data_IF_326965632424
#
_entry.id   IF_326965632424
#
_cell.length_a   1.000
_cell.length_b   1.000
_cell.length_c   1.000
_cell.angle_alpha   90.00
_cell.angle_beta   90.00
_cell.angle_gamma   90.00
#
_symmetry.space_group_name_H-M   'P 1'
#
loop_
_entity.id
_entity.type
_entity.pdbx_description
1 polymer ?
#
# COMPACT_ATOMS: atom_id res chain seq x y z
N UNK A 1 -16.52 -27.50 -31.60
CA UNK A 1 -16.89 -26.63 -30.59
C UNK A 1 -16.87 -25.92 -29.34
N UNK A 2 -15.62 -27.12 -28.43
CA UNK A 2 -15.05 -27.34 -27.58
C UNK A 2 -13.48 -26.30 -27.60
N UNK A 3 -12.94 -26.89 -28.41
CA UNK A 3 -11.67 -26.72 -29.05
C UNK A 3 -11.56 -24.60 -29.33
N UNK A 4 -12.20 -24.67 -29.71
CA UNK A 4 -12.60 -22.94 -30.13
C UNK A 4 -12.60 -21.95 -28.74
N UNK A 5 -13.75 -23.01 -27.91
CA UNK A 5 -13.92 -21.90 -26.65
C UNK A 5 -12.66 -22.26 -25.83
N UNK A 6 -11.67 -23.39 -25.81
CA UNK A 6 -10.51 -23.70 -24.95
C UNK A 6 -9.61 -22.46 -26.11
N UNK A 7 -9.38 -22.61 -26.98
CA UNK A 7 -8.29 -21.58 -27.42
C UNK A 7 -8.65 -20.23 -27.09
N UNK A 8 -10.03 -19.82 -27.04
CA UNK A 8 -10.70 -18.49 -26.83
C UNK A 8 -9.87 -18.27 -25.38
N UNK A 9 -10.04 -19.66 -24.05
CA UNK A 9 -9.84 -19.10 -22.78
C UNK A 9 -8.12 -19.16 -22.77
N UNK A 10 -7.76 -19.70 -23.57
CA UNK A 10 -6.28 -20.13 -23.30
C UNK A 10 -5.78 -18.44 -24.04
N UNK A 11 -5.61 -18.06 -25.17
CA UNK A 11 -5.33 -16.42 -25.39
C UNK A 11 -5.82 -15.53 -24.46
N UNK A 12 -6.83 -15.56 -23.82
CA UNK A 12 -7.33 -14.80 -23.00
C UNK A 12 -6.51 -14.47 -21.43
N UNK A 13 -6.17 -16.07 -20.87
CA UNK A 13 -5.28 -16.26 -19.96
C UNK A 13 -3.84 -15.40 -20.32
N UNK A 14 -3.46 -16.30 -21.26
CA UNK A 14 -2.07 -15.36 -21.90
C UNK A 14 -1.61 -14.19 -22.43
N UNK A 15 -2.64 -13.53 -22.43
CA UNK A 15 -3.18 -11.93 -22.62
C UNK A 15 -3.40 -11.02 -21.13
N UNK A 16 -3.63 -11.56 -20.10
CA UNK A 16 -3.87 -11.40 -18.81
C UNK A 16 -2.40 -11.36 -17.90
N UNK A 17 -1.72 -12.11 -18.17
CA UNK A 17 -0.30 -13.03 -17.96
C UNK A 17 0.20 -11.76 -18.49
N UNK A 18 0.43 -11.83 -19.54
CA UNK A 18 1.59 -10.55 -20.72
C UNK A 18 0.89 -9.02 -19.85
N UNK A 19 0.07 -8.65 -19.58
CA UNK A 19 0.21 -7.59 -18.99
C UNK A 19 -0.09 -7.50 -17.88
N UNK A 20 -0.15 -8.36 -16.97
CA UNK A 20 0.85 -8.06 -15.34
C UNK A 20 2.07 -8.27 -15.67
N UNK A 21 2.80 -9.00 -16.37
CA UNK A 21 4.45 -8.86 -16.78
C UNK A 21 4.64 -7.26 -17.10
N UNK A 22 3.80 -6.90 -17.89
CA UNK A 22 4.01 -5.54 -18.23
C UNK A 22 4.18 -4.65 -17.01
N UNK A 23 3.29 -4.64 -16.66
CA UNK A 23 2.88 -3.60 -14.99
C UNK A 23 4.03 -3.91 -13.79
N UNK A 24 4.78 -5.78 -14.30
CA UNK A 24 6.11 -5.59 -13.47
C UNK A 24 7.21 -5.25 -13.75
N UNK A 25 7.11 -4.35 -15.07
CA UNK A 25 8.16 -3.82 -15.70
C UNK A 25 9.09 -3.07 -14.66
N UNK A 26 8.67 -2.02 -13.94
CA UNK A 26 9.44 -1.01 -12.96
C UNK A 26 10.58 -1.51 -12.40
N UNK A 27 10.29 -3.43 -11.60
CA UNK A 27 10.73 -4.03 -10.42
C UNK A 27 12.20 -4.76 -11.23
N UNK A 28 11.95 -4.86 -12.13
CA UNK A 28 12.93 -5.20 -13.27
C UNK A 28 13.92 -4.20 -13.64
N UNK A 29 13.89 -2.74 -13.91
CA UNK A 29 14.67 -1.36 -13.90
C UNK A 29 14.67 -1.78 -12.13
N UNK A 30 14.42 -1.48 -11.10
CA UNK A 30 15.15 -1.68 -10.08
C UNK A 30 15.94 -2.47 -9.32
N UNK A 31 16.29 -3.91 -10.30
CA UNK A 31 17.48 -4.55 -10.32
C UNK A 31 18.37 -4.04 -11.21
N UNK A 32 18.58 -3.44 -12.15
CA UNK A 32 19.33 -3.18 -12.87
C UNK A 32 19.96 -1.48 -12.20
N UNK A 33 18.93 -1.22 -11.60
CA UNK A 33 19.89 0.59 -10.81
C UNK A 33 20.39 -0.54 -9.77
N UNK A 34 19.85 -1.38 -8.59
CA UNK A 34 20.54 -1.80 -7.23
C UNK A 34 21.73 -2.36 -7.34
N UNK A 35 21.84 -3.25 -8.53
CA UNK A 35 23.05 -3.85 -8.94
C UNK A 35 23.77 -3.02 -9.70
N UNK A 36 23.73 -1.65 -10.39
CA UNK A 36 24.86 -0.96 -10.72
C UNK A 36 25.21 0.20 -10.14
N UNK A 37 24.25 0.22 -8.92
CA UNK A 37 24.89 1.27 -7.87
C UNK A 37 26.32 1.30 -7.06
N UNK A 38 26.97 1.78 -7.65
CA UNK A 38 28.47 1.96 -6.73
C UNK A 38 28.04 2.58 -5.55
N UNK A 39 27.60 3.43 -5.22
CA UNK A 39 27.07 3.79 -3.21
C UNK A 39 26.78 2.76 -2.78
N UNK A 40 25.59 2.32 -3.02
CA UNK A 40 25.25 0.99 -3.01
C UNK A 40 26.27 -0.20 -2.15
N UNK A 41 27.40 -0.67 -2.99
CA UNK A 41 28.25 -1.36 -2.81
C UNK A 41 29.13 -0.89 -1.80
N UNK A 42 29.48 0.17 -1.92
CA UNK A 42 30.41 0.88 -0.94
C UNK A 42 29.26 1.02 0.65
N UNK A 43 28.23 1.25 0.62
CA UNK A 43 27.96 1.20 1.58
C UNK A 43 27.64 -0.52 2.36
N UNK A 44 27.47 -1.03 1.69
CA UNK A 44 27.60 -2.83 2.08
C UNK A 44 29.19 -2.65 2.28
N UNK A 45 30.13 -2.49 1.85
CA UNK A 45 31.66 -2.55 2.24
C UNK A 45 31.82 -1.77 3.48
N UNK A 46 31.95 -0.73 3.65
CA UNK A 46 31.39 0.22 4.60
C UNK A 46 31.07 -0.38 5.91
N UNK A 47 29.66 -0.88 5.92
CA UNK A 47 28.99 -1.77 7.09
C UNK A 47 29.97 -3.16 7.60
N UNK A 48 30.70 -3.36 6.54
CA UNK A 48 31.38 -4.53 6.83
C UNK A 48 33.16 -4.67 7.38
N UNK A 49 33.28 -3.08 7.05
CA UNK A 49 34.89 -2.70 7.57
C UNK A 49 34.34 -2.29 8.72
N UNK A 50 33.85 -1.50 9.11
CA UNK A 50 33.63 -0.63 10.42
C UNK A 50 33.40 -1.31 11.44
N UNK A 51 33.91 -1.71 12.64
CA UNK A 51 33.65 -2.19 13.52
C UNK A 51 31.96 -1.76 14.35
N UNK A 52 30.93 -2.61 14.46
CA UNK A 52 29.99 -2.05 15.06
C UNK A 52 29.53 -1.43 15.77
N UNK A 53 31.04 -1.17 16.94
CA UNK A 53 31.07 -0.38 18.03
C UNK A 53 30.74 1.18 17.70
N UNK A 54 32.11 1.31 16.46
CA UNK A 54 32.42 2.71 15.74
C UNK A 54 30.91 3.15 14.59
N UNK A 55 29.87 2.52 14.33
CA UNK A 55 28.70 2.68 13.24
C UNK A 55 27.83 2.98 14.48
N UNK A 56 27.54 2.53 15.80
CA UNK A 56 27.09 2.97 16.79
C UNK A 56 27.14 4.52 17.07
N UNK A 57 27.96 5.22 16.99
CA UNK A 57 28.64 6.19 17.17
C UNK A 57 27.85 7.46 16.61
N UNK A 58 27.35 7.36 15.40
CA UNK A 58 26.74 8.07 14.26
C UNK A 58 25.58 7.75 13.80
N UNK A 59 25.42 5.92 13.57
CA UNK A 59 24.08 5.25 13.16
C UNK A 59 23.47 4.05 13.99
N UNK A 60 22.07 4.09 13.59
CA UNK A 60 21.27 3.21 14.59
C UNK A 60 21.60 1.87 14.13
N UNK A 61 21.77 1.14 15.03
CA UNK A 61 21.81 -0.47 14.69
C UNK A 61 20.59 -0.76 13.53
N UNK A 62 19.70 -0.61 13.27
CA UNK A 62 18.71 -0.68 12.29
C UNK A 62 18.68 -0.20 10.44
N UNK A 63 20.09 -0.14 10.11
CA UNK A 63 20.54 0.09 8.59
C UNK A 63 20.02 -1.24 7.88
N UNK A 64 19.51 -0.93 6.95
CA UNK A 64 19.06 -1.38 5.70
C UNK A 64 20.23 -2.62 5.49
N UNK A 65 19.97 -3.75 5.39
CA UNK A 65 20.86 -4.93 5.36
C UNK A 65 20.81 -5.06 3.21
N UNK A 66 21.96 -5.74 3.11
CA UNK A 66 21.89 -6.40 1.63
C UNK A 66 21.47 -7.37 1.46
N UNK A 67 20.37 -7.91 2.42
CA UNK A 67 19.44 -9.14 1.99
C UNK A 67 18.21 -8.34 1.69
N UNK A 68 18.00 -7.64 2.27
CA UNK A 68 16.24 -6.43 2.16
C UNK A 68 17.04 -5.83 1.22
N UNK A 69 17.99 -5.29 0.64
CA UNK A 69 17.85 -4.65 -1.09
C UNK A 69 17.89 -5.79 -1.87
N UNK A 70 19.22 -6.64 -1.80
CA UNK A 70 19.65 -7.06 -3.16
C UNK A 70 18.52 -8.60 -2.92
N UNK A 71 18.76 -9.48 -2.00
CA UNK A 71 18.14 -11.12 -2.08
C UNK A 71 16.50 -10.77 -2.27
N UNK A 72 15.84 -10.35 -1.95
CA UNK A 72 14.57 -9.97 -1.41
C UNK A 72 13.90 -10.08 -3.43
N UNK A 73 14.50 -9.21 -4.04
CA UNK A 73 14.24 -9.19 -5.37
C UNK A 73 14.10 -10.53 -6.17
N UNK A 74 15.27 -11.21 -5.76
CA UNK A 74 15.38 -12.51 -6.64
C UNK A 74 14.82 -13.50 -6.17
N UNK A 75 14.05 -13.96 -4.39
CA UNK A 75 12.93 -14.21 -3.86
C UNK A 75 11.68 -13.88 -4.91
N UNK A 76 11.27 -12.30 -4.62
CA UNK A 76 10.23 -12.14 -5.57
C UNK A 76 10.13 -12.77 -7.01
N UNK A 77 11.43 -12.84 -8.06
CA UNK A 77 11.19 -13.29 -9.21
C UNK A 77 11.62 -14.55 -8.95
N UNK A 78 11.62 -15.46 -7.97
CA UNK A 78 11.33 -16.83 -8.06
C UNK A 78 9.73 -16.97 -7.80
N UNK A 79 9.03 -16.35 -7.02
CA UNK A 79 7.76 -16.23 -6.64
C UNK A 79 7.01 -15.85 -7.70
N UNK A 80 7.07 -15.10 -8.78
CA UNK A 80 6.95 -14.69 -9.87
C UNK A 80 6.91 -16.11 -11.12
N UNK A 81 7.85 -16.64 -11.37
CA UNK A 81 8.68 -17.99 -12.25
C UNK A 81 8.04 -19.16 -11.53
N UNK A 82 7.32 -19.33 -10.42
CA UNK A 82 6.75 -20.06 -9.98
C UNK A 82 4.93 -19.78 -10.48
N UNK A 83 4.66 -18.28 -9.81
CA UNK A 83 3.33 -18.22 -10.64
C UNK A 83 3.37 -18.49 -11.92
N UNK A 84 4.34 -18.29 -13.23
CA UNK A 84 4.10 -18.29 -14.48
C UNK A 84 4.23 -19.92 -14.64
N UNK A 85 4.99 -20.46 -14.00
CA UNK A 85 4.98 -22.07 -14.11
C UNK A 85 3.82 -22.49 -13.75
N UNK A 86 2.97 -22.53 -12.81
CA UNK A 86 1.73 -22.66 -12.44
C UNK A 86 0.79 -22.53 -13.68
N UNK A 87 0.96 -21.01 -13.93
CA UNK A 87 -0.21 -20.81 -14.80
C UNK A 87 -0.03 -21.56 -16.12
N UNK A 88 1.29 -21.73 -17.17
CA UNK A 88 1.27 -22.68 -17.75
C UNK A 88 1.44 -23.91 -18.07
N UNK A 89 1.28 -24.85 -16.59
CA UNK A 89 1.61 -26.19 -16.43
C UNK A 89 -0.29 -26.52 -16.03
N UNK A 90 -0.59 -25.38 -15.82
CA UNK A 90 -2.21 -25.18 -15.78
C UNK A 90 -3.23 -25.21 -16.56
N UNK A 91 -2.68 -24.04 -17.52
CA UNK A 91 -3.36 -24.31 -18.66
C UNK A 91 -3.14 -24.79 -19.85
N UNK A 92 -2.07 -25.92 -19.85
CA UNK A 92 -1.80 -27.30 -20.73
C UNK A 92 -2.74 -28.15 -20.27
N UNK A 93 -2.52 -28.35 -18.92
CA UNK A 93 -3.04 -29.79 -18.57
C UNK A 93 -4.62 -29.73 -18.41
N UNK A 94 -5.46 -28.26 -18.56
CA UNK A 94 -6.65 -27.63 -18.56
C UNK A 94 -7.04 -28.59 -20.33
N UNK A 95 -5.95 -28.36 -21.22
CA UNK A 95 -6.13 -28.46 -22.29
C UNK A 95 -6.49 -30.31 -22.41
N UNK A 96 -5.63 -30.82 -21.98
CA UNK A 96 -5.24 -32.24 -22.18
C UNK A 96 -6.36 -33.14 -21.26
N UNK A 97 -7.09 -33.04 -20.14
CA UNK A 97 -7.73 -33.32 -18.99
C UNK A 97 -9.59 -33.16 -19.54
N UNK A 98 -10.10 -33.81 -19.51
CA UNK A 98 -11.52 -32.92 -19.89
C UNK A 98 -12.21 -33.27 -18.87
N UNK A 99 -12.11 -34.04 -17.39
CA UNK A 99 -12.63 -34.23 -15.82
C UNK A 99 -11.85 -32.82 -15.06
N UNK A 100 -11.87 -31.58 -15.66
CA UNK A 100 -10.91 -31.16 -14.09
C UNK A 100 -11.79 -30.44 -13.33
N UNK A 101 -11.62 -30.68 -11.97
CA UNK A 101 -12.38 -30.14 -11.04
C UNK A 101 -12.16 -28.85 -10.93
N UNK A 102 -13.66 -28.05 -10.66
CA UNK A 102 -13.86 -26.81 -10.49
C UNK A 102 -13.20 -26.27 -9.23
N UNK A 103 -12.79 -27.12 -8.42
CA UNK A 103 -12.14 -26.76 -6.87
C UNK A 103 -11.31 -26.80 -7.10
N UNK A 104 -10.37 -27.46 -7.94
CA UNK A 104 -8.81 -27.28 -8.06
C UNK A 104 -8.48 -25.91 -9.04
N UNK A 105 -9.23 -25.52 -9.87
CA UNK A 105 -9.47 -24.74 -10.39
C UNK A 105 -9.39 -23.40 -9.82
N UNK A 106 -10.37 -23.15 -9.26
CA UNK A 106 -10.26 -21.84 -7.77
C UNK A 106 -9.36 -21.99 -7.18
N UNK A 107 -8.62 -23.40 -6.26
CA UNK A 107 -7.35 -23.90 -5.45
C UNK A 107 -6.19 -22.63 -6.61
N UNK A 108 -6.10 -23.00 -7.42
CA UNK A 108 -4.85 -23.12 -8.41
C UNK A 108 -5.01 -21.24 -8.67
N UNK A 109 -6.35 -20.80 -9.11
CA UNK A 109 -6.36 -18.92 -9.19
C UNK A 109 -5.77 -18.40 -7.96
N UNK A 110 -6.58 -18.72 -6.96
CA UNK A 110 -5.83 -17.90 -5.41
C UNK A 110 -4.39 -18.04 -5.58
N UNK A 111 -3.96 -19.15 -5.65
CA UNK A 111 -2.37 -19.80 -5.46
C UNK A 111 -1.82 -18.60 -6.10
N UNK A 112 -2.29 -18.52 -7.69
CA UNK A 112 -1.25 -17.93 -8.31
C UNK A 112 -0.97 -16.56 -8.06
N UNK A 113 -2.26 -15.84 -7.68
CA UNK A 113 -2.83 -14.77 -7.25
C UNK A 113 -2.24 -13.99 -5.96
N UNK A 114 -2.50 -15.12 -4.95
CA UNK A 114 -0.87 -15.17 -3.87
C UNK A 114 0.34 -14.86 -3.93
N UNK A 115 0.68 -15.87 -5.00
CA UNK A 115 2.42 -15.50 -5.57
C UNK A 115 2.70 -14.18 -6.06
N UNK A 116 1.94 -13.71 -7.08
CA UNK A 116 1.94 -12.42 -7.53
C UNK A 116 2.07 -11.69 -6.63
N UNK A 117 0.75 -11.63 -5.96
CA UNK A 117 0.94 -10.36 -4.71
C UNK A 117 2.00 -10.15 -3.61
N UNK A 118 2.34 -11.43 -3.22
CA UNK A 118 3.22 -11.36 -2.48
C UNK A 118 5.05 -10.81 -3.72
N UNK A 119 5.11 -11.21 -4.43
CA UNK A 119 6.05 -10.62 -5.43
C UNK A 119 6.01 -9.07 -5.35
N UNK A 120 5.36 -9.27 -5.50
CA UNK A 120 4.73 -7.39 -6.01
C UNK A 120 5.38 -6.69 -4.38
N UNK A 121 4.98 -7.11 -3.11
CA UNK A 121 5.19 -6.88 -2.05
C UNK A 121 6.51 -6.82 -1.65
N UNK A 122 7.45 -8.17 -2.07
CA UNK A 122 8.73 -8.37 -1.77
C UNK A 122 9.68 -7.39 -2.64
N UNK A 123 9.48 -6.99 -3.52
CA UNK A 123 10.22 -6.11 -4.55
C UNK A 123 9.79 -4.90 -4.12
N UNK A 124 8.91 -4.37 -3.96
CA UNK A 124 8.71 -2.93 -2.87
C UNK A 124 8.92 -3.22 -1.96
N UNK A 125 9.26 -4.37 -0.74
CA UNK A 125 10.20 -3.97 0.12
C UNK A 125 11.57 -3.59 0.10
N UNK A 126 11.91 -4.35 -1.06
CA UNK A 126 13.23 -3.97 -1.44
C UNK A 126 13.55 -2.51 -1.60
N UNK A 127 12.49 -2.02 -2.88
CA UNK A 127 12.72 -0.62 -2.97
C UNK A 127 12.46 0.02 -2.28
N UNK A 128 12.05 -0.24 -0.84
CA UNK A 128 12.06 0.38 0.31
C UNK A 128 12.82 0.84 0.99
N UNK A 129 13.61 -0.10 1.01
CA UNK A 129 14.99 -0.87 1.73
C UNK A 129 16.01 0.24 1.37
N UNK A 130 15.63 0.45 -0.06
CA UNK A 130 16.66 0.80 -1.23
C UNK A 130 16.72 2.23 -0.65
N UNK A 131 15.29 2.64 -0.64
CA UNK A 131 14.93 4.27 0.15
C UNK A 131 15.16 4.70 0.82
N UNK A 132 15.34 3.56 1.94
CA UNK A 132 15.66 3.74 3.39
C UNK A 132 17.30 4.36 3.57
N UNK A 133 18.07 3.47 2.41
CA UNK A 133 19.61 3.66 2.02
C UNK A 133 19.77 4.81 1.72
N UNK A 134 18.90 5.25 0.55
CA UNK A 134 18.94 6.98 -0.06
C UNK A 134 19.01 7.99 1.11
N UNK A 135 17.92 7.34 1.94
CA UNK A 135 17.74 8.56 3.06
C UNK A 135 18.57 9.14 4.49
N UNK A 136 19.05 7.37 4.50
CA UNK A 136 20.41 7.64 5.73
C UNK A 136 21.78 8.07 4.69
N UNK A 137 22.00 8.21 3.62
CA UNK A 137 23.23 8.77 2.89
C UNK A 137 22.78 10.17 2.56
N UNK A 138 21.62 10.91 2.59
CA UNK A 138 21.00 12.30 2.70
C UNK A 138 21.41 12.81 4.42
N UNK A 139 21.05 12.00 5.32
CA UNK A 139 21.10 12.01 6.87
C UNK A 139 22.62 12.73 7.21
N UNK A 140 23.18 11.69 6.48
CA UNK A 140 24.96 12.33 6.45
C UNK A 140 25.17 13.50 6.00
N UNK A 141 24.75 14.17 5.20
CA UNK A 141 25.09 15.37 5.14
C UNK A 141 24.46 16.68 5.81
N UNK A 142 24.01 15.79 6.74
CA UNK A 142 23.19 16.79 7.70
C UNK A 142 22.66 18.08 7.29
N UNK A 143 21.99 18.35 5.89
CA UNK A 143 21.10 19.29 5.03
C UNK A 143 21.65 19.96 4.43
N UNK A 144 23.41 20.18 4.18
CA UNK A 144 23.94 20.95 3.46
C UNK A 144 23.99 20.35 2.02
N UNK A 145 23.80 21.32 1.10
CA UNK A 145 23.96 21.43 -0.53
C UNK A 145 25.36 21.37 -0.86
N UNK A 146 26.19 22.37 -0.15
CA UNK A 146 27.71 22.45 0.16
C UNK A 146 28.61 21.70 0.79
N UNK A 147 29.86 21.07 -0.70
CA UNK A 147 30.63 20.04 -0.33
C UNK A 147 31.27 20.30 0.75
N UNK A 148 31.94 21.62 1.19
CA UNK A 148 32.83 22.11 2.37
C UNK A 148 32.30 22.30 3.41
N UNK A 149 30.64 22.28 3.48
CA UNK A 149 29.83 22.02 5.28
C UNK A 149 29.97 20.86 5.21
N UNK A 150 29.46 20.12 4.03
CA UNK A 150 29.32 18.93 4.37
C UNK A 150 30.18 17.79 5.12
N UNK A 151 31.87 18.37 4.24
CA UNK A 151 32.94 18.02 4.75
C UNK A 151 33.17 17.92 6.22
N UNK A 152 33.11 19.20 6.71
CA UNK A 152 33.11 19.71 7.84
C UNK A 152 31.85 19.53 8.80
N UNK A 153 31.08 18.96 8.40
CA UNK A 153 30.09 17.75 9.22
C UNK A 153 30.33 16.52 9.62
N UNK A 154 30.48 15.98 8.14
CA UNK A 154 31.80 14.75 8.16
C UNK A 154 32.77 14.70 9.40
N UNK A 155 33.31 15.45 9.34
CA UNK A 155 34.62 15.91 10.05
C UNK A 155 34.05 15.64 11.66
N UNK A 156 33.05 16.65 11.97
CA UNK A 156 32.55 16.81 13.57
C UNK A 156 31.64 15.18 13.39
N UNK A 157 31.56 14.37 13.17
CA UNK A 157 30.81 13.13 12.99
C UNK A 157 31.23 12.36 13.88
N UNK A 158 32.77 11.82 13.32
CA UNK A 158 33.76 11.38 13.36
C UNK A 158 34.52 11.54 14.71
N UNK A 159 34.70 10.37 15.92
CA UNK A 159 35.60 11.12 17.18
C UNK A 159 36.59 11.05 16.44
N UNK A 160 37.50 11.58 17.25
CA UNK A 160 38.94 12.21 16.67
C UNK A 160 39.91 11.05 17.50
N UNK A 161 39.29 9.79 18.10
CA UNK A 161 39.71 8.80 18.88
C UNK A 161 39.32 7.87 18.26
N UNK A 162 38.44 7.90 17.04
CA UNK A 162 38.62 6.69 16.40
C UNK A 162 39.51 5.57 15.74
N UNK A 163 39.79 4.48 15.67
CA UNK A 163 40.73 3.88 14.87
C UNK A 163 40.56 3.95 13.42
N UNK A 164 40.97 4.04 12.70
CA UNK A 164 41.10 4.38 11.37
C UNK A 164 40.40 5.62 10.62
N UNK A 165 39.88 6.73 11.72
CA UNK A 165 39.54 8.34 11.33
C UNK A 165 39.16 8.67 9.88
N UNK A 166 40.23 9.06 9.37
CA UNK A 166 40.68 9.49 8.11
C UNK A 166 39.53 7.96 7.24
N UNK A 167 39.85 7.15 6.84
CA UNK A 167 39.07 6.33 6.08
C UNK A 167 37.67 6.02 6.17
N UNK A 168 37.09 6.17 7.20
CA UNK A 168 35.38 6.14 7.90
C UNK A 168 34.81 7.50 7.54
N UNK A 169 35.69 8.70 7.57
CA UNK A 169 35.59 10.03 7.06
C UNK A 169 35.57 9.75 5.34
N UNK A 170 36.16 9.50 4.75
CA UNK A 170 36.34 9.25 3.06
C UNK A 170 35.71 8.36 2.72
N UNK A 171 35.14 7.21 3.54
CA UNK A 171 33.65 6.31 3.07
C UNK A 171 32.05 7.27 3.16
N UNK A 172 32.55 8.04 3.94
CA UNK A 172 31.00 9.03 4.88
C UNK A 172 30.69 9.86 3.78
N UNK A 173 32.16 10.71 2.92
CA UNK A 173 32.30 11.69 2.20
C UNK A 173 31.21 10.95 0.69
N UNK A 174 32.05 9.80 0.68
CA UNK A 174 31.66 9.09 -0.91
C UNK A 174 30.40 8.82 -0.76
N UNK A 175 30.08 7.85 0.18
CA UNK A 175 28.79 7.91 0.72
C UNK A 175 27.44 8.69 0.48
N UNK A 176 27.61 10.12 0.97
CA UNK A 176 27.11 11.60 0.92
C UNK A 176 27.11 12.00 -0.72
N UNK A 177 28.30 12.00 -0.96
CA UNK A 177 28.57 12.89 -2.17
C UNK A 177 28.82 11.67 -3.79
N UNK A 178 28.39 10.99 -3.46
CA UNK A 178 28.84 9.69 -4.39
C UNK A 178 30.41 9.37 -4.81
N UNK A 179 30.23 8.59 -5.09
CA UNK A 179 31.78 7.63 -4.83
C UNK A 179 32.68 8.30 -6.08
N UNK A 180 33.77 8.96 -5.61
CA UNK A 180 34.56 9.93 -6.55
C UNK A 180 33.96 11.52 -7.11
N UNK A 181 32.58 11.30 -6.54
CA UNK A 181 32.40 12.72 -7.72
C UNK A 181 31.67 14.15 -6.87
N UNK A 182 32.29 13.49 -5.88
CA UNK A 182 31.95 15.03 -4.72
C UNK A 182 30.86 16.00 -5.07
N UNK A 183 29.73 15.23 -5.28
CA UNK A 183 28.28 15.37 -6.21
C UNK A 183 27.16 16.09 -4.88
N UNK A 184 26.60 17.05 -4.42
CA UNK A 184 26.01 17.12 -3.46
C UNK A 184 24.80 16.22 -3.47
N UNK A 185 24.10 16.31 -4.84
CA UNK A 185 22.88 15.30 -5.43
C UNK A 185 23.15 14.13 -5.67
N UNK A 186 23.80 12.69 -5.07
CA UNK A 186 23.86 11.43 -5.60
C UNK A 186 22.54 11.46 -6.19
N UNK A 187 22.47 10.28 -7.00
CA UNK A 187 21.65 9.33 -7.85
C UNK A 187 20.29 9.10 -6.42
N UNK A 188 19.42 9.37 -7.51
CA UNK A 188 18.09 8.71 -6.14
C UNK A 188 17.33 7.84 -7.31
N UNK A 189 16.77 6.86 -6.57
CA UNK A 189 15.85 6.08 -7.58
C UNK A 189 14.72 6.63 -7.36
N UNK A 190 13.68 6.57 -6.24
CA UNK A 190 12.34 6.53 -6.09
C UNK A 190 11.96 7.11 -4.85
N UNK A 191 11.22 7.63 -4.44
CA UNK A 191 11.10 8.28 -2.78
C UNK A 191 10.14 6.95 -2.34
N UNK A 192 10.85 7.14 -0.85
CA UNK A 192 9.91 5.89 -0.41
C UNK A 192 8.73 6.17 -0.15
N UNK A 193 7.72 7.13 -0.25
CA UNK A 193 6.41 6.49 -0.36
C UNK A 193 5.79 6.30 -2.14
N UNK A 194 6.50 7.30 -2.98
CA UNK A 194 6.13 6.26 -4.41
C UNK A 194 6.41 5.40 -4.51
N UNK A 195 7.11 4.54 -4.08
CA UNK A 195 7.44 3.08 -3.64
C UNK A 195 5.78 2.63 -3.74
N UNK A 196 5.49 2.52 -2.55
CA UNK A 196 4.33 2.20 -2.54
C UNK A 196 2.88 2.24 -2.68
N UNK A 197 2.96 3.76 -3.78
CA UNK A 197 1.62 4.25 -4.36
C UNK A 197 1.83 3.26 -5.58
N UNK A 198 2.69 3.51 -6.44
CA UNK A 198 3.24 1.99 -7.69
C UNK A 198 3.01 0.89 -7.16
N UNK A 199 3.41 0.15 -5.84
CA UNK A 199 2.50 -1.20 -5.54
C UNK A 199 0.91 -0.98 -5.37
N UNK A 200 0.21 -0.03 -4.86
CA UNK A 200 -0.86 0.08 -4.91
C UNK A 200 -0.92 0.14 -6.30
N UNK A 201 -1.16 1.10 -7.30
CA UNK A 201 -1.42 0.66 -8.40
C UNK A 201 -1.11 -0.54 -9.14
N UNK A 202 -0.31 -1.62 -9.32
CA UNK A 202 0.08 -2.58 -9.69
C UNK A 202 -0.84 -3.53 -8.97
N UNK A 203 -1.03 -3.80 -7.86
CA UNK A 203 -2.03 -4.50 -7.19
C UNK A 203 -3.20 -4.14 -7.66
N UNK A 204 -3.80 -2.77 -7.41
CA UNK A 204 -5.52 -2.42 -8.65
C UNK A 204 -5.22 -3.26 -9.67
N UNK A 205 -4.37 -3.31 -10.42
CA UNK A 205 -4.45 -3.52 -11.86
C UNK A 205 -4.54 -5.31 -12.12
N UNK A 206 -3.31 -5.61 -11.15
CA UNK A 206 -3.90 -7.78 -10.97
C UNK A 206 -4.76 -7.87 -10.43
N UNK A 207 -5.68 -7.34 -9.52
CA UNK A 207 -6.80 -7.83 -9.00
C UNK A 207 -7.79 -7.33 -10.30
N UNK A 208 -7.77 -6.16 -10.51
CA UNK A 208 -8.50 -5.58 -11.44
C UNK A 208 -8.72 -6.66 -12.99
N UNK A 209 -7.80 -6.94 -13.59
CA UNK A 209 -7.37 -8.12 -14.37
C UNK A 209 -7.76 -9.19 -14.18
N UNK A 210 -7.74 -9.74 -12.72
CA UNK A 210 -7.96 -10.95 -12.35
C UNK A 210 -9.73 -11.33 -12.29
N UNK A 211 -10.31 -10.16 -11.90
CA UNK A 211 -11.28 -10.25 -11.32
C UNK A 211 -12.21 -10.50 -12.79
N UNK A 212 -11.81 -9.39 -13.63
CA UNK A 212 -12.48 -9.18 -15.46
C UNK A 212 -12.05 -10.40 -15.86
N UNK A 213 -10.63 -11.40 -15.75
CA UNK A 213 -10.72 -12.77 -15.97
C UNK A 213 -11.30 -13.79 -15.43
N UNK A 214 -11.66 -14.03 -14.11
CA UNK A 214 -12.56 -14.48 -13.37
C UNK A 214 -13.80 -14.78 -13.87
N UNK A 215 -14.18 -13.42 -14.18
CA UNK A 215 -15.89 -12.93 -14.63
C UNK A 215 -15.70 -13.62 -15.45
N UNK A 216 -15.09 -13.37 -16.36
CA UNK A 216 -15.26 -14.00 -18.22
C UNK A 216 -15.19 -15.59 -18.27
N UNK A 217 -14.32 -15.94 -17.43
CA UNK A 217 -14.29 -17.35 -16.89
C UNK A 217 -15.57 -18.00 -16.62
N UNK A 218 -15.89 -17.91 -15.59
CA UNK A 218 -17.46 -18.17 -14.88
C UNK A 218 -18.27 -17.82 -16.05
N UNK A 219 -18.44 -16.80 -17.10
CA UNK A 219 -19.90 -16.68 -17.89
C UNK A 219 -19.33 -17.73 -19.22
N UNK A 220 -18.09 -18.12 -19.25
CA UNK A 220 -17.81 -19.28 -20.32
C UNK A 220 -17.93 -20.66 -19.62
N UNK A 221 -18.35 -20.86 -18.45
CA UNK A 221 -18.26 -22.07 -17.73
C UNK A 221 -19.64 -22.23 -17.58
N UNK A 222 -20.76 -21.18 -17.09
CA UNK A 222 -21.80 -21.54 -16.95
C UNK A 222 -22.67 -21.93 -18.07
N UNK A 223 -23.45 -23.02 -17.55
CA UNK A 223 -24.47 -23.82 -18.74
C UNK A 223 -25.61 -23.04 -18.39
N UNK A 224 -25.80 -22.31 -17.11
CA UNK A 224 -27.04 -21.72 -16.12
C UNK A 224 -28.11 -20.90 -17.25
N UNK A 225 -29.25 -21.60 -17.36
CA UNK A 225 -30.50 -21.20 -17.59
C UNK A 225 -30.27 -19.51 -17.12
N UNK A 226 -31.38 -18.61 -18.49
CA UNK A 226 -31.69 -16.99 -18.08
C UNK A 226 -32.75 -17.33 -17.01
N UNK A 227 -32.72 -17.58 -15.99
CA UNK A 227 -33.76 -17.47 -14.90
C UNK A 227 -34.33 -16.03 -14.39
N UNK A 228 -33.30 -14.88 -14.08
CA UNK A 228 -33.64 -13.47 -13.84
C UNK A 228 -34.62 -12.69 -14.96
N UNK A 229 -34.44 -13.35 -15.95
CA UNK A 229 -35.19 -12.26 -17.25
C UNK A 229 -36.33 -11.27 -15.97
N UNK A 230 -37.33 -12.48 -15.91
CA UNK A 230 -38.79 -12.78 -15.62
C UNK A 230 -38.73 -12.41 -14.25
N UNK A 231 -38.32 -12.28 -12.98
CA UNK A 231 -38.33 -11.31 -12.42
C UNK A 231 -38.10 -10.02 -12.08
N UNK A 232 -37.12 -9.09 -12.75
CA UNK A 232 -37.15 -8.15 -13.33
C UNK A 232 -38.49 -7.53 -13.90
N UNK A 233 -38.90 -8.01 -15.16
CA UNK A 233 -39.61 -7.17 -15.79
C UNK A 233 -41.42 -7.48 -14.77
N UNK A 234 -41.28 -8.35 -13.69
CA UNK A 234 -42.42 -8.68 -13.17
C UNK A 234 -42.62 -7.21 -11.80
N UNK A 235 -41.72 -7.37 -11.14
CA UNK A 235 -41.66 -6.22 -10.11
C UNK A 235 -41.18 -4.94 -11.50
N UNK A 236 -40.95 -4.87 -12.00
CA UNK A 236 -40.65 -3.68 -12.81
C UNK A 236 -42.53 -2.84 -13.08
N UNK A 237 -43.14 -3.83 -13.94
CA UNK A 237 -44.52 -3.74 -14.30
C UNK A 237 -45.30 -3.12 -12.66
N UNK A 238 -44.99 -4.10 -11.31
CA UNK A 238 -45.66 -3.23 -10.59
C UNK A 238 -45.47 -1.86 -10.39
N UNK A 239 -43.89 -1.34 -10.33
CA UNK A 239 -43.70 0.12 -10.37
C UNK A 239 -44.05 1.13 -10.82
N UNK A 240 -44.92 0.42 -12.08
CA UNK A 240 -45.14 1.36 -13.00
C UNK A 240 -46.53 1.78 -12.92
N UNK A 241 -47.28 1.86 -11.73
CA UNK A 241 -48.73 2.41 -10.80
C UNK A 241 -48.14 3.59 -10.59
N UNK A 242 -46.59 4.02 -9.75
CA UNK A 242 -46.56 4.97 -8.60
C UNK A 242 -46.19 6.03 -8.96
N UNK A 243 -46.05 7.46 -8.45
CA UNK A 243 -45.75 8.41 -8.66
C UNK A 243 -44.66 8.31 -8.58
N UNK A 244 -43.83 9.53 -9.59
CA UNK A 244 -42.42 9.92 -9.90
C UNK A 244 -41.42 9.64 -8.81
N UNK A 245 -41.90 10.24 -7.62
CA UNK A 245 -40.62 10.19 -6.38
C UNK A 245 -40.77 8.97 -5.59
N UNK A 246 -41.93 8.04 -5.62
CA UNK A 246 -42.33 6.87 -5.02
C UNK A 246 -41.55 5.58 -6.31
N UNK A 247 -42.22 5.85 -7.57
CA UNK A 247 -41.17 5.33 -8.50
C UNK A 247 -39.49 5.24 -8.54
N UNK A 248 -38.86 6.08 -8.15
CA UNK A 248 -38.03 6.69 -7.95
C UNK A 248 -37.43 6.05 -6.73
N UNK A 249 -38.22 6.12 -5.15
CA UNK A 249 -37.77 5.41 -4.10
C UNK A 249 -37.87 3.90 -4.17
N UNK A 250 -39.17 3.62 -4.92
CA UNK A 250 -39.03 1.95 -5.28
C UNK A 250 -38.14 1.40 -5.84
N UNK A 251 -37.95 2.16 -7.14
CA UNK A 251 -36.55 1.64 -7.65
C UNK A 251 -35.20 1.75 -6.98
N UNK A 252 -34.76 2.31 -6.12
CA UNK A 252 -33.97 2.11 -4.84
C UNK A 252 -33.95 1.10 -4.09
N UNK A 253 -35.44 0.83 -3.14
CA UNK A 253 -35.77 0.33 -2.18
C UNK A 253 -35.61 -1.39 -2.59
N UNK A 254 -36.21 -1.58 -4.11
CA UNK A 254 -36.02 -3.07 -4.17
C UNK A 254 -34.81 -4.08 -3.67
N UNK A 255 -34.38 -4.31 -3.08
CA UNK A 255 -33.07 -5.01 -3.09
C UNK A 255 -32.58 -6.34 -4.08
N UNK A 256 -32.32 -5.69 -5.00
CA UNK A 256 -31.70 -6.12 -6.26
C UNK A 256 -29.92 -5.80 -6.60
N UNK A 257 -29.46 -7.18 -7.32
CA UNK A 257 -27.39 -7.61 -7.38
C UNK A 257 -27.58 -5.59 -7.69
N UNK A 258 -27.97 -5.16 -8.50
CA UNK A 258 -27.91 -4.01 -9.01
C UNK A 258 -27.50 -2.68 -8.02
N UNK A 259 -29.11 -2.57 -7.56
CA UNK A 259 -29.32 -1.49 -6.44
C UNK A 259 -28.22 -1.80 -5.53
N UNK A 260 -27.91 -2.91 -4.83
CA UNK A 260 -27.12 -3.11 -3.84
C UNK A 260 -25.80 -2.67 -4.31
N UNK A 261 -25.16 -2.75 -5.22
CA UNK A 261 -23.74 -2.49 -6.28
C UNK A 261 -23.79 -0.73 -6.16
N UNK A 262 -25.00 -0.43 -6.64
CA UNK A 262 -25.26 1.07 -6.73
C UNK A 262 -24.96 1.54 -5.58
N UNK A 263 -26.02 1.25 -4.04
CA UNK A 263 -25.46 1.15 -2.78
C UNK A 263 -24.27 1.66 -2.22
N UNK A 264 -23.61 0.21 -2.37
CA UNK A 264 -22.52 -0.12 -2.25
C UNK A 264 -21.40 1.36 -2.74
N UNK A 265 -21.59 1.31 -4.07
CA UNK A 265 -20.43 2.57 -4.30
C UNK A 265 -20.41 3.75 -4.37
N UNK A 266 -21.77 3.98 -3.83
CA UNK A 266 -22.44 5.62 -3.19
C UNK A 266 -21.70 5.92 -1.87
N UNK A 267 -21.96 4.79 -0.87
CA UNK A 267 -22.00 5.01 -0.01
C UNK A 267 -20.19 4.72 0.37
N UNK A 268 -19.69 3.93 -0.18
CA UNK A 268 -18.22 3.62 0.11
C UNK A 268 -17.57 4.87 -0.92
N UNK A 269 -18.03 5.60 -1.72
CA UNK A 269 -17.16 6.61 -1.87
C UNK A 269 -17.14 7.93 -1.06
N UNK A 270 -18.42 7.91 -0.15
CA UNK A 270 -18.77 8.86 1.05
C UNK A 270 -17.62 8.90 1.94
N UNK A 271 -17.66 7.34 2.22
CA UNK A 271 -16.31 6.85 3.46
C UNK A 271 -15.26 7.16 3.17
N UNK A 272 -15.10 7.04 1.80
CA UNK A 272 -13.64 6.56 1.58
C UNK A 272 -12.75 8.07 0.59
N UNK A 273 -13.23 9.09 0.59
CA UNK A 273 -13.49 10.21 0.06
C UNK A 273 -12.29 11.06 1.12
N UNK A 274 -12.53 10.79 2.49
CA UNK A 274 -11.85 11.40 3.42
C UNK A 274 -10.65 10.66 3.40
N UNK A 275 -10.89 9.22 3.43
CA UNK A 275 -9.91 8.64 3.58
C UNK A 275 -8.62 8.78 2.48
N UNK A 276 -9.38 8.64 1.44
CA UNK A 276 -8.20 9.00 0.14
C UNK A 276 -7.70 10.54 0.69
N UNK A 277 -8.31 11.02 0.38
CA UNK A 277 -7.42 12.87 0.93
C UNK A 277 -6.46 12.90 1.95
N UNK A 278 -6.62 12.34 3.08
CA UNK A 278 -5.90 11.98 4.02
C UNK A 278 -4.53 11.69 3.97
N UNK A 279 -4.57 10.25 2.67
CA UNK A 279 -3.62 9.26 2.78
C UNK A 279 -2.83 10.10 1.70
N UNK A 280 -3.42 11.32 0.73
CA UNK A 280 -2.81 12.10 -0.31
C UNK A 280 -1.64 13.00 0.47
N UNK A 281 -2.44 13.91 1.40
CA UNK A 281 -1.94 14.78 1.97
C UNK A 281 -0.67 14.06 3.08
N UNK A 282 -0.59 13.01 3.59
CA UNK A 282 0.70 12.21 4.30
C UNK A 282 1.54 11.78 3.31
N UNK A 283 1.14 11.24 2.23
CA UNK A 283 2.16 10.68 1.54
C UNK A 283 2.88 11.29 0.27
N UNK A 284 2.46 12.64 -0.03
CA UNK A 284 2.91 13.65 -0.67
C UNK A 284 4.31 14.32 -0.05
N UNK A 285 5.33 13.88 -1.08
CA UNK A 285 6.82 14.23 -0.21
C UNK A 285 6.83 15.87 -0.69
N UNK A 286 6.52 16.55 -0.79
CA UNK A 286 6.17 18.34 -0.75
C UNK A 286 5.46 18.24 0.15
N UNK A 287 4.91 18.52 1.13
CA UNK A 287 3.81 18.07 2.18
C UNK A 287 4.44 18.64 2.92
N UNK A 288 4.53 19.51 4.47
CA UNK A 288 4.81 20.06 5.46
C UNK A 288 4.17 18.49 6.40
N UNK A 289 3.33 17.76 6.60
CA UNK A 289 3.11 16.22 7.13
C UNK A 289 4.40 15.57 6.50
N UNK A 290 4.86 15.47 5.33
CA UNK A 290 6.03 14.28 4.57
C UNK A 290 7.00 14.98 5.87
N UNK A 291 7.71 16.14 5.98
CA UNK A 291 8.92 16.86 6.49
C UNK A 291 8.41 16.27 8.02
N UNK A 292 7.79 16.50 8.62
CA UNK A 292 7.24 16.29 10.17
C UNK A 292 7.60 14.68 10.23
N UNK A 293 7.13 13.95 9.45
CA UNK A 293 7.13 12.13 8.79
C UNK A 293 8.67 11.53 9.64
N UNK A 294 9.70 12.49 8.12
CA UNK A 294 10.77 12.59 7.97
C UNK A 294 11.39 12.87 9.75
N UNK A 295 11.24 13.90 9.90
CA UNK A 295 11.80 14.07 10.99
C UNK A 295 11.75 13.56 12.36
N UNK A 296 10.15 13.30 12.74
CA UNK A 296 9.84 12.10 13.77
C UNK A 296 10.10 10.95 13.49
N UNK A 297 10.17 10.21 12.27
CA UNK A 297 9.95 8.44 12.14
C UNK A 297 11.17 8.18 12.03
N UNK A 298 11.82 8.42 10.39
CA UNK A 298 12.65 7.88 9.39
C UNK A 298 13.90 8.78 10.25
N UNK A 299 14.28 9.89 10.21
CA UNK A 299 15.65 9.83 10.51
C UNK A 299 16.31 10.22 11.83
N UNK A 300 15.44 10.22 12.91
CA UNK A 300 16.02 9.09 14.33
C UNK A 300 16.09 7.66 14.34
N UNK A 301 15.59 6.88 13.28
CA UNK A 301 16.15 5.58 13.27
C UNK A 301 17.12 5.60 12.55
N UNK A 302 18.17 6.34 11.87
CA UNK A 302 19.08 6.17 11.00
C UNK A 302 20.19 6.75 11.19
N UNK A 303 19.87 7.97 11.70
CA UNK A 303 20.91 8.25 12.51
C UNK A 303 20.82 9.07 13.81
N UNK A 304 22.68 8.97 14.47
CA UNK A 304 21.92 9.97 16.17
C UNK A 304 22.06 11.22 15.87
N UNK A 305 22.37 11.17 14.55
CA UNK A 305 23.30 12.81 15.01
C UNK A 305 23.10 13.53 13.54
N UNK A 306 21.28 13.83 13.49
CA UNK A 306 20.77 15.13 12.90
C UNK A 306 20.72 16.16 12.80
N UNK A 307 21.44 17.20 12.10
CA UNK A 307 22.04 18.34 12.47
C UNK A 307 20.32 18.91 12.34
N UNK A 308 20.24 19.64 12.96
CA UNK A 308 19.11 20.96 12.68
C UNK A 308 19.59 21.83 11.98
N UNK A 309 18.81 22.24 10.37
CA UNK A 309 18.91 23.50 9.72
C UNK A 309 19.66 24.65 10.98
N UNK A 310 20.61 24.57 10.45
CA UNK A 310 21.70 25.74 10.54
C UNK A 310 22.29 25.90 12.49
N UNK A 311 22.39 24.60 12.37
CA UNK A 311 23.73 23.93 13.36
C UNK A 311 24.83 23.53 12.37
N UNK A 312 26.22 23.64 13.38
CA UNK A 312 27.23 23.22 12.00
C UNK A 312 27.88 21.57 13.30
N UNK A 313 27.74 21.84 14.58
CA UNK A 313 28.57 21.00 15.34
C UNK A 313 27.27 19.96 15.98
N UNK A 314 27.57 18.67 16.16
CA UNK A 314 26.80 17.80 16.94
C UNK A 314 26.47 17.85 18.53
N UNK A 315 27.55 18.57 18.77
CA UNK A 315 27.77 19.00 20.22
C UNK A 315 26.66 20.25 20.58
N UNK A 316 26.38 21.03 19.65
CA UNK A 316 25.28 22.08 19.76
C UNK A 316 24.06 21.43 20.13
N UNK A 317 23.98 22.14 21.64
CA UNK A 317 22.52 21.57 21.65
C UNK A 317 21.58 21.31 21.44
N UNK A 318 20.90 22.08 20.45
CA UNK A 318 19.60 21.68 20.18
C UNK A 318 19.50 20.27 19.15
N UNK A 319 20.94 19.90 18.64
CA UNK A 319 20.97 18.86 18.20
C UNK A 319 21.26 17.23 19.21
N UNK A 320 21.87 17.56 20.52
CA UNK A 320 21.91 16.68 21.74
C UNK A 320 20.55 16.45 22.19
N UNK A 321 19.47 17.90 22.07
CA UNK A 321 18.42 17.93 23.07
C UNK A 321 17.18 17.35 21.86
N UNK A 322 17.53 17.39 20.87
CA UNK A 322 16.35 17.00 20.01
C UNK A 322 16.91 14.84 19.71
N UNK A 323 18.52 14.74 19.69
CA UNK A 323 18.39 13.25 19.86
C UNK A 323 17.92 12.46 21.11
N UNK A 324 17.95 13.06 21.83
CA UNK A 324 17.40 12.56 23.72
C UNK A 324 16.15 12.39 23.52
N UNK A 325 15.56 13.46 22.76
CA UNK A 325 13.98 13.43 23.12
C UNK A 325 13.55 12.68 21.82
N UNK A 326 13.83 12.42 21.00
CA UNK A 326 13.48 11.34 19.86
C UNK A 326 14.12 10.08 20.28
N UNK A 327 14.95 9.31 21.02
CA UNK A 327 15.52 8.36 21.30
C UNK A 327 14.60 7.67 22.02
N UNK A 328 14.36 8.48 23.00
CA UNK A 328 13.39 8.11 23.96
C UNK A 328 11.92 7.95 23.95
N UNK A 329 11.47 8.70 22.29
CA UNK A 329 10.18 8.78 22.63
C UNK A 329 9.76 7.89 21.35
N UNK A 330 10.18 6.12 20.87
CA UNK A 330 9.98 5.84 19.87
C UNK A 330 8.47 5.56 20.37
N UNK A 331 7.49 5.79 19.50
CA UNK A 331 6.13 4.66 19.37
C UNK A 331 5.63 5.11 17.88
N UNK A 332 5.57 3.76 17.00
CA UNK A 332 4.73 3.67 15.81
C UNK A 332 5.72 3.26 14.70
N UNK A 333 5.25 2.53 13.51
CA UNK A 333 6.14 2.16 13.05
C UNK A 333 5.55 3.03 11.31
N UNK A 334 6.38 3.75 11.25
CA UNK A 334 6.18 4.33 9.84
C UNK A 334 5.80 3.98 8.88
N UNK A 335 6.22 2.36 8.45
CA UNK A 335 4.86 2.01 7.57
C UNK A 335 3.33 1.61 8.12
N UNK A 336 3.23 1.38 9.37
CA UNK A 336 1.75 1.52 9.68
C UNK A 336 1.14 2.75 9.51
N UNK A 337 1.79 4.15 9.54
CA UNK A 337 1.52 5.29 9.81
C UNK A 337 1.13 5.91 8.26
N UNK A 338 2.05 5.60 7.03
CA UNK A 338 1.85 6.39 5.83
C UNK A 338 1.74 4.98 5.19
N UNK A 339 2.64 3.96 4.72
CA UNK A 339 2.74 3.28 3.81
C UNK A 339 1.32 2.11 3.84
N UNK A 340 0.92 1.81 4.83
CA UNK A 340 -0.22 0.31 4.96
C UNK A 340 -1.22 1.83 4.65
N UNK A 341 -1.79 2.60 4.63
CA UNK A 341 -2.93 3.28 4.49
C UNK A 341 -2.63 3.38 2.92
N UNK A 342 -1.69 3.69 2.33
CA UNK A 342 -1.51 3.91 0.73
C UNK A 342 -2.41 2.26 -0.12
N UNK A 343 -1.29 1.20 0.83
CA UNK A 343 -1.66 -0.25 0.43
C UNK A 343 -3.39 -0.57 0.70
N UNK A 344 -3.84 0.08 1.43
CA UNK A 344 -5.81 -0.18 2.09
C UNK A 344 -6.51 0.85 1.00
N UNK A 345 -6.00 1.87 0.45
CA UNK A 345 -6.65 2.74 -0.25
C UNK A 345 -6.73 2.21 -1.99
N UNK A 346 -5.11 1.62 -2.37
CA UNK A 346 -5.02 0.78 -3.61
C UNK A 346 -6.59 -0.33 -3.63
N UNK A 347 -6.46 -1.34 -2.59
CA UNK A 347 -7.60 -2.33 -2.22
C UNK A 347 -8.97 -2.01 -2.59
N UNK A 348 -9.10 -0.89 -2.09
CA UNK A 348 -10.91 -0.04 -1.43
C UNK A 348 -10.76 0.46 -3.13
N UNK A 349 -9.93 0.67 -3.87
CA UNK A 349 -10.06 1.50 -5.12
C UNK A 349 -10.82 0.43 -6.37
N UNK A 350 -9.81 -0.84 -5.58
CA UNK A 350 -10.05 -2.22 -6.65
C UNK A 350 -10.81 -2.99 -6.59
N UNK A 351 -11.60 -2.97 -5.59
CA UNK A 351 -12.81 -3.58 -4.95
C UNK A 351 -14.28 -2.54 -5.75
N UNK A 352 -13.89 -0.95 -5.31
CA UNK A 352 -15.21 -0.22 -5.87
C UNK A 352 -14.96 -0.60 -7.39
N UNK A 353 -13.85 -0.67 -8.26
CA UNK A 353 -14.10 -1.01 -9.83
C UNK A 353 -14.66 -2.53 -9.90
N UNK A 354 -14.31 -3.07 -9.15
CA UNK A 354 -14.85 -4.46 -9.46
C UNK A 354 -16.43 -4.21 -9.41
N UNK A 355 -17.09 -3.40 -8.47
CA UNK A 355 -18.29 -3.33 -8.33
C UNK A 355 -19.33 -2.36 -9.44
N UNK A 356 -18.10 -1.45 -9.57
CA UNK A 356 -18.47 -0.66 -11.13
C UNK A 356 -18.25 -1.71 -12.17
N UNK A 357 -17.59 -2.74 -12.48
CA UNK A 357 -17.56 -3.64 -13.63
C UNK A 357 -19.16 -4.12 -13.73
N UNK A 358 -19.28 -4.66 -11.96
CA UNK A 358 -20.51 -5.71 -12.44
C UNK A 358 -21.85 -5.12 -12.58
N UNK A 359 -21.63 -3.25 -12.28
CA UNK A 359 -22.51 -2.32 -13.10
C UNK A 359 -22.85 -2.04 -14.34
N UNK A 360 -22.07 -2.20 -14.90
CA UNK A 360 -21.80 -1.71 -16.16
C UNK A 360 -22.18 -3.05 -17.16
N UNK A 361 -21.12 -3.68 -16.77
CA UNK A 361 -20.96 -5.04 -17.84
C UNK A 361 -22.43 -5.94 -17.33
N UNK A 362 -22.66 -6.24 -16.43
CA UNK A 362 -23.86 -7.14 -15.68
C UNK A 362 -23.40 -8.30 -16.16
N UNK A 363 -22.45 -8.96 -15.44
CA UNK A 363 -21.64 -10.40 -15.82
C UNK A 363 -22.68 -11.42 -15.13
N UNK A 364 -22.90 -12.44 -15.50
CA UNK A 364 -24.11 -13.39 -15.07
C UNK A 364 -23.36 -13.98 -13.82
N UNK A 365 -23.35 -13.54 -12.91
CA UNK A 365 -22.27 -13.64 -11.16
C UNK A 365 -23.32 -15.33 -10.44
N UNK A 366 -22.87 -16.19 -10.17
CA UNK A 366 -23.50 -16.84 -8.94
C UNK A 366 -24.15 -16.19 -8.05
N UNK A 367 -25.01 -16.60 -7.43
CA UNK A 367 -25.19 -15.59 -5.89
C UNK A 367 -24.04 -16.15 -5.32
N UNK A 368 -23.49 -17.31 -5.13
CA UNK A 368 -21.92 -17.37 -4.39
C UNK A 368 -21.28 -16.13 -4.55
N UNK A 369 -20.37 -16.19 -6.05
CA UNK A 369 -19.38 -15.42 -6.59
C UNK A 369 -20.30 -13.52 -5.95
N UNK A 370 -21.37 -13.27 -6.11
CA UNK A 370 -21.75 -12.12 -5.39
C UNK A 370 -21.46 -11.83 -3.82
N UNK A 371 -22.17 -12.81 -3.12
CA UNK A 371 -21.58 -12.90 -1.97
C UNK A 371 -20.43 -12.92 -1.61
N UNK A 372 -19.34 -13.64 -2.13
CA UNK A 372 -18.30 -13.62 -2.22
C UNK A 372 -17.15 -12.06 -2.11
N UNK A 373 -17.57 -11.68 -3.11
CA UNK A 373 -17.13 -10.00 -4.02
C UNK A 373 -17.57 -9.21 -2.63
N UNK A 374 -18.89 -9.29 -2.47
CA UNK A 374 -19.99 -8.20 -1.33
C UNK A 374 -18.80 -8.58 0.24
N UNK A 375 -18.36 -9.50 0.70
CA UNK A 375 -18.03 -9.98 1.91
C UNK A 375 -16.55 -9.37 1.85
N UNK A 376 -15.49 -10.24 0.50
CA UNK A 376 -14.00 -9.57 0.69
C UNK A 376 -14.64 -8.30 0.69
N UNK A 377 -15.14 -7.62 0.03
CA UNK A 377 -15.71 -5.96 -0.04
C UNK A 377 -15.72 -5.29 1.77
N UNK A 378 -16.49 -5.77 2.71
CA UNK A 378 -16.69 -5.36 4.17
C UNK A 378 -15.28 -5.46 4.37
N UNK A 379 -14.69 -7.09 4.52
CA UNK A 379 -13.57 -6.82 5.03
C UNK A 379 -12.34 -6.04 4.53
N UNK A 380 -12.34 -5.43 3.34
CA UNK A 380 -10.72 -4.46 2.92
C UNK A 380 -11.62 -2.99 3.62
N UNK A 381 -12.92 -2.27 3.63
CA UNK A 381 -12.89 -1.32 4.32
C UNK A 381 -12.64 -1.41 5.46
N UNK A 382 -13.09 -2.37 6.76
CA UNK A 382 -13.31 -2.23 7.68
C UNK A 382 -11.41 -2.35 7.84
N UNK A 383 -10.56 -3.16 7.60
CA UNK A 383 -9.17 -2.88 7.35
C UNK A 383 -9.03 -1.80 7.21
N UNK A 384 -9.16 -0.93 5.67
CA UNK A 384 -8.74 0.33 5.70
C UNK A 384 -9.34 1.21 6.97
N UNK A 385 -10.36 1.16 7.10
CA UNK A 385 -10.75 2.15 8.37
C UNK A 385 -9.89 2.00 9.41
N UNK A 386 -9.41 0.76 10.32
CA UNK A 386 -8.81 0.80 11.15
C UNK A 386 -7.05 0.90 10.72
N UNK A 387 -6.80 1.03 9.82
CA UNK A 387 -5.37 1.65 9.20
C UNK A 387 -5.78 2.58 9.22
N UNK A 388 -6.36 3.43 9.01
CA UNK A 388 -6.79 5.09 8.76
C UNK A 388 -6.56 5.58 9.92
N UNK A 389 -8.26 5.24 10.71
CA UNK A 389 -7.93 5.56 12.77
C UNK A 389 -6.91 5.41 13.45
N UNK A 390 -5.97 4.27 13.05
CA UNK A 390 -4.63 4.19 13.96
C UNK A 390 -3.72 4.85 13.05
N UNK A 391 -3.40 5.46 11.93
CA UNK A 391 -2.36 6.14 11.12
C UNK A 391 -2.81 7.31 11.95
N UNK A 392 -4.12 7.59 11.72
CA UNK A 392 -4.34 9.01 12.46
C UNK A 392 -4.33 9.48 13.79
N UNK A 393 -4.54 8.76 14.29
CA UNK A 393 -4.81 8.52 15.88
C UNK A 393 -3.07 9.08 16.57
N UNK A 394 -2.29 7.82 15.67
CA UNK A 394 -0.75 7.83 16.02
C UNK A 394 -0.08 9.34 15.63
N UNK A 395 -0.37 10.15 14.38
CA UNK A 395 -0.10 11.14 14.27
C UNK A 395 -0.45 12.25 15.37
N UNK A 396 -1.99 11.91 15.76
CA UNK A 396 -2.18 13.23 16.61
C UNK A 396 -1.73 13.43 17.63
N UNK A 397 -1.43 12.15 17.85
CA UNK A 397 -0.22 12.07 19.34
C UNK A 397 0.87 12.15 19.43
N UNK A 398 1.55 12.45 18.25
CA UNK A 398 2.98 12.66 17.39
C UNK A 398 3.00 14.70 17.69
N UNK A 399 1.68 14.84 16.83
CA UNK A 399 1.59 16.32 16.72
C UNK A 399 1.26 17.01 18.27
N UNK A 400 1.02 16.58 18.97
CA UNK A 400 0.77 16.41 20.89
C UNK A 400 2.21 16.33 21.28
N UNK A 401 2.76 15.30 20.97
CA UNK A 401 4.00 15.52 21.70
C UNK A 401 5.10 16.59 20.92
N UNK A 402 5.09 16.69 20.23
CA UNK A 402 6.16 17.92 19.32
C UNK A 402 5.81 19.77 20.23
N UNK A 403 4.14 19.32 20.23
CA UNK A 403 4.02 20.84 20.92
C UNK A 403 3.72 20.52 22.43
N UNK A 404 4.07 19.40 23.09
CA UNK A 404 4.46 19.61 25.02
C UNK A 404 5.56 19.59 25.28
N UNK A 405 6.45 19.91 24.07
CA UNK A 405 7.53 19.95 24.42
C UNK A 405 8.35 21.69 25.23
N UNK A 406 9.19 21.41 25.82
CA UNK A 406 9.65 22.73 26.47
C UNK A 406 10.04 24.12 25.57
N UNK A 407 9.72 25.16 25.83
CA UNK A 407 9.72 26.44 25.29
C UNK A 407 10.76 26.52 24.38
N UNK A 408 12.44 26.41 25.10
CA UNK A 408 13.61 26.07 24.40
C UNK A 408 13.21 25.20 23.04
N UNK A 409 13.22 23.71 23.62
CA UNK A 409 13.23 22.66 22.49
C UNK A 409 12.45 23.75 21.37
N UNK A 410 11.33 24.13 21.36
CA UNK A 410 10.38 24.80 20.68
C UNK A 410 10.81 25.96 19.61
N UNK A 411 11.54 26.75 20.18
CA UNK A 411 12.01 27.82 19.41
C UNK A 411 13.57 27.44 19.07
N UNK A 412 14.55 26.56 19.12
CA UNK A 412 15.58 26.56 18.73
C UNK A 412 15.71 24.74 18.11
N UNK A 413 14.52 23.61 17.96
CA UNK A 413 14.25 22.69 17.45
C UNK A 413 12.99 22.88 16.83
N UNK A 414 12.12 22.87 16.80
CA UNK A 414 10.54 22.88 16.02
C UNK A 414 10.40 23.74 15.59
N UNK A 415 11.19 25.03 15.28
CA UNK A 415 10.91 26.15 14.99
C UNK A 415 12.13 25.93 13.36
N UNK A 416 13.13 25.37 13.76
CA UNK A 416 14.30 25.30 12.73
C UNK A 416 13.88 24.47 11.91
N UNK A 417 12.79 23.12 12.36
CA UNK A 417 12.64 22.34 11.21
C UNK A 417 11.59 22.60 10.87
N UNK A 418 10.19 22.93 11.17
CA UNK A 418 9.21 23.20 10.89
C UNK A 418 8.54 24.30 10.38
N UNK A 419 9.46 25.64 10.22
CA UNK A 419 9.02 26.71 10.72
C UNK A 419 7.81 27.59 11.69
N UNK A 420 7.99 26.67 12.73
CA UNK A 420 6.66 27.36 13.70
C UNK A 420 7.33 26.40 14.93
N UNK A 421 6.91 27.23 16.38
CA UNK A 421 7.20 26.37 17.74
C UNK A 421 5.49 25.87 17.56
N UNK A 422 4.90 25.42 16.97
CA UNK A 422 3.54 24.87 17.03
C UNK A 422 2.97 24.30 15.90
N UNK A 423 2.96 23.07 15.52
CA UNK A 423 2.45 22.26 14.62
C UNK A 423 0.81 21.85 14.78
N UNK A 424 0.05 22.06 13.22
CA UNK A 424 -0.80 22.35 13.83
C UNK A 424 -0.89 20.50 13.07
N UNK A 425 -2.75 20.15 13.53
CA UNK A 425 -2.68 18.72 12.62
C UNK A 425 -3.39 18.57 11.94
N UNK A 426 -3.02 17.47 11.36
CA UNK A 426 -2.75 17.22 9.43
C UNK A 426 -4.25 17.36 8.88
N UNK A 427 -5.60 16.71 10.05
CA UNK A 427 -6.43 16.45 9.42
C UNK A 427 -7.17 16.45 11.23
N UNK A 428 -8.15 15.32 11.28
CA UNK A 428 -9.10 15.51 12.44
C UNK A 428 -8.67 14.92 14.00
N UNK A 429 -8.86 15.65 14.86
CA UNK A 429 -8.21 15.17 16.36
C UNK A 429 -8.96 15.07 17.22
N UNK A 430 -8.91 14.56 18.19
CA UNK A 430 -9.77 14.22 19.45
C UNK A 430 -11.05 13.48 19.23
N UNK A 431 -11.76 14.50 20.02
CA UNK A 431 -13.97 14.25 19.38
C UNK A 431 -13.87 13.87 18.00
N UNK A 432 -13.18 15.03 17.49
CA UNK A 432 -13.70 14.67 15.62
C UNK A 432 -13.08 13.58 15.01
N UNK A 433 -12.30 13.13 15.20
CA UNK A 433 -11.26 11.45 15.06
C UNK A 433 -12.25 10.62 15.94
N UNK A 434 -13.25 10.09 16.87
CA UNK A 434 -13.94 9.45 17.89
C UNK A 434 -15.07 9.70 16.73
N UNK A 435 -16.00 11.23 16.38
CA UNK A 435 -17.22 11.41 15.79
C UNK A 435 -17.04 10.48 13.93
N UNK A 436 -15.84 11.06 13.46
CA UNK A 436 -15.35 10.14 12.33
C UNK A 436 -15.67 8.68 12.41
N UNK A 437 -14.91 8.12 13.30
CA UNK A 437 -14.98 6.94 13.18
C UNK A 437 -16.52 5.94 13.49
N UNK A 438 -17.11 6.56 14.81
CA UNK A 438 -18.11 5.93 15.12
C UNK A 438 -19.31 6.41 13.51
N UNK A 439 -18.91 7.31 13.10
CA UNK A 439 -19.72 7.73 11.63
C UNK A 439 -19.61 6.54 10.64
N UNK A 440 -18.43 6.33 10.68
CA UNK A 440 -18.16 5.53 9.22
C UNK A 440 -18.08 4.23 10.03
N UNK A 441 -18.00 3.71 10.92
CA UNK A 441 -18.74 1.93 11.32
C UNK A 441 -20.42 2.07 11.49
N UNK A 442 -20.71 3.04 11.47
CA UNK A 442 -22.30 3.01 11.75
C UNK A 442 -22.86 2.68 9.91
N UNK A 443 -22.34 3.52 9.25
CA UNK A 443 -22.27 3.53 7.61
C UNK A 443 -22.11 1.93 7.40
N UNK A 444 -20.75 1.10 7.74
CA UNK A 444 -20.61 0.09 7.98
C UNK A 444 -21.95 -0.90 8.45
N UNK A 445 -22.04 -0.69 9.09
CA UNK A 445 -23.25 -1.40 9.76
C UNK A 445 -24.67 -1.70 9.18
N UNK A 446 -25.02 -0.48 8.54
CA UNK A 446 -26.13 -0.24 7.60
C UNK A 446 -25.64 -0.90 6.59
N UNK A 447 -24.69 -1.03 6.20
CA UNK A 447 -23.86 -1.73 4.59
C UNK A 447 -24.03 -3.36 4.81
N UNK A 448 -23.84 -3.63 5.98
CA UNK A 448 -24.04 -4.93 7.01
C UNK A 448 -25.04 -5.28 6.32
N UNK A 449 -26.15 -4.79 7.13
CA UNK A 449 -27.34 -5.47 7.59
C UNK A 449 -27.89 -5.41 5.98
N UNK A 450 -27.94 -4.60 5.23
CA UNK A 450 -28.42 -4.45 4.10
C UNK A 450 -28.01 -6.41 3.19
N UNK A 451 -26.48 -5.96 3.25
CA UNK A 451 -25.61 -7.66 2.59
C UNK A 451 -26.49 -8.73 3.17
N UNK A 452 -26.34 -8.71 4.81
CA UNK A 452 -27.16 -9.90 5.37
C UNK A 452 -29.03 -10.00 5.25
N UNK A 453 -29.50 -9.27 5.21
CA UNK A 453 -30.90 -9.46 4.50
C UNK A 453 -31.05 -9.68 3.62
N UNK A 454 -29.94 -9.58 2.50
CA UNK A 454 -30.12 -9.75 1.11
C UNK A 454 -29.63 -11.21 0.98
N UNK A 455 -28.88 -11.63 1.74
CA UNK A 455 -27.75 -13.04 1.53
C UNK A 455 -29.04 -14.08 2.29
N UNK A 456 -29.99 -13.43 3.00
CA UNK A 456 -30.59 -14.23 4.36
C UNK A 456 -32.09 -14.41 3.08
N UNK A 457 -32.40 -13.56 2.40
CA UNK A 457 -33.59 -13.37 1.29
C UNK A 457 -33.28 -14.91 0.59
N UNK A 458 -32.17 -14.81 -0.52
CA UNK A 458 -31.27 -15.37 -1.35
C UNK A 458 -31.50 -16.98 -0.75
N UNK A 459 -30.82 -17.03 0.32
CA UNK A 459 -30.89 -18.41 0.91
C UNK A 459 -32.48 -19.10 1.08
N UNK A 460 -33.52 -18.43 1.91
CA UNK A 460 -34.57 -18.90 2.03
C UNK A 460 -35.41 -19.12 1.05
N UNK A 461 -35.64 -18.38 -0.67
CA UNK A 461 -35.73 -18.80 -1.89
C UNK A 461 -35.13 -20.55 -2.22
N UNK A 462 -34.20 -20.40 -2.32
CA UNK A 462 -33.51 -21.79 -2.51
C UNK A 462 -33.82 -22.92 -2.04
N UNK A 463 -34.28 -22.67 -0.34
CA UNK A 463 -34.69 -23.53 0.19
C UNK A 463 -36.29 -23.84 0.02
N UNK A 464 -37.26 -22.59 -0.13
CA UNK A 464 -38.20 -22.83 -1.05
C UNK A 464 -38.56 -23.55 -2.18
N UNK A 465 -37.39 -23.53 -3.32
CA UNK A 465 -37.17 -23.74 -4.53
C UNK A 465 -36.55 -25.38 -4.51
N UNK A 466 -36.28 -26.08 -3.43
CA UNK A 466 -35.87 -27.26 -2.96
C UNK A 466 -37.03 -27.98 -2.30
N UNK A 467 -37.93 -27.36 -1.88
CA UNK A 467 -39.07 -27.85 -1.12
C UNK A 467 -40.25 -28.42 -2.23
N UNK A 468 -40.43 -27.13 -3.26
CA UNK A 468 -41.45 -27.37 -4.49
C UNK A 468 -40.44 -28.57 -5.59
N UNK A 469 -39.48 -29.04 -5.80
CA UNK A 469 -38.97 -29.63 -6.41
C UNK A 469 -39.03 -31.17 -5.67
N UNK A 470 -39.77 -31.62 -3.98
CA UNK A 470 -39.51 -32.39 -3.66
C UNK A 470 -40.72 -33.23 -2.89
N UNK A 471 -42.02 -32.27 -3.49
CA UNK A 471 -42.83 -32.29 -3.47
C UNK A 471 -43.32 -32.54 -5.20
#
# INVERSE_FOLDING_TARGET
MNETKNAKKWKMIVTAFAVVLAIMVPYFIFIFVSHSDNVLKEYFQFLKEVPTASLQTFTNPLLPSKLYILVFPYIAFGLLGVAILFACFYGGFHHRIIYFSKKLFLISIILILGLLFASCLLFSFAEYQYGIFNDWCKSIKGGSDKFNEILAHINSLVPTTLPNRDQVIDHLINLATGTGTHNPYPFVWIGINTIWWITGLQIFFIIFITLRTSFKIEQLLSTTIKIQKNEEIAVLKNTFNQGLAKKILGLFLIPTEFNISLWTIIFSVVIFSPYLVYTFSIAITSTQAYRFLLYSFIYPKLTRNIIIPGTIDLNDLPNKEYYDTMANHAPVNFFLIVNLPIIATALIAAMLFAFIFVMLKRPNLSKAGFISLYSGFLAIVCFGLIVYLYSQSSLGWLVEFWNNQSGTFKQQITTKIFGTPNISYFWFHGNELIASGILSFFFLGVLSIIAISHILKIKKQDQTTKIVRQA
#
